data_IF_486332923753
#
_entry.id   IF_486332923753
#
_cell.length_a   1.000
_cell.length_b   1.000
_cell.length_c   1.000
_cell.angle_alpha   90.00
_cell.angle_beta   90.00
_cell.angle_gamma   90.00
#
_symmetry.space_group_name_H-M   'P 1'
#
loop_
_entity.id
_entity.type
_entity.pdbx_description
1 polymer ?
#
# COMPACT_ATOMS: atom_id res chain seq x y z
N UNK A 1 -9.97 24.05 -4.92
CA UNK A 1 -10.14 24.25 -3.73
C UNK A 1 -9.11 24.36 -2.27
N UNK A 2 -8.09 23.16 -2.84
CA UNK A 2 -7.32 23.32 -1.73
C UNK A 2 -6.00 24.89 -1.85
N UNK A 3 -5.89 24.70 -2.92
CA UNK A 3 -5.07 26.00 -3.38
C UNK A 3 -5.59 27.25 -3.08
N UNK A 4 -6.87 27.32 -2.95
CA UNK A 4 -7.57 29.22 -2.99
C UNK A 4 -8.21 28.64 -1.54
N UNK A 5 -8.21 27.67 -0.39
CA UNK A 5 -8.25 27.51 1.23
C UNK A 5 -7.63 26.82 2.06
N UNK A 6 -6.52 27.31 2.64
CA UNK A 6 -5.50 26.36 2.83
C UNK A 6 -5.75 25.92 4.55
N UNK A 7 -6.81 26.35 4.55
CA UNK A 7 -7.77 25.92 6.02
C UNK A 7 -8.66 24.37 5.41
N UNK A 8 -8.60 24.08 4.66
CA UNK A 8 -9.58 23.07 4.20
C UNK A 8 -9.22 21.58 3.86
N UNK A 9 -9.76 20.85 4.61
CA UNK A 9 -9.34 19.10 5.27
C UNK A 9 -8.67 19.18 3.72
N UNK A 10 -7.29 18.38 4.30
CA UNK A 10 -6.40 17.80 3.09
C UNK A 10 -6.50 16.13 2.80
N UNK A 11 -7.35 15.28 2.25
CA UNK A 11 -7.33 13.62 2.16
C UNK A 11 -6.06 13.28 1.39
N UNK A 12 -5.82 12.27 1.94
CA UNK A 12 -4.99 11.56 0.77
C UNK A 12 -5.68 9.93 0.95
N UNK A 13 -6.10 9.76 0.04
CA UNK A 13 -6.20 7.77 0.23
C UNK A 13 -4.61 6.76 -0.38
N UNK A 14 -4.26 6.20 -0.03
CA UNK A 14 -3.38 5.13 0.00
C UNK A 14 -4.25 3.74 -0.39
N UNK A 15 -3.65 3.00 -1.27
CA UNK A 15 -4.33 1.98 -1.80
C UNK A 15 -3.48 0.49 -2.03
N UNK A 16 -3.07 0.47 -0.72
CA UNK A 16 -2.24 -0.66 -0.68
C UNK A 16 -2.52 -2.52 -1.54
N UNK A 17 -3.39 -2.41 -2.79
CA UNK A 17 -3.76 -3.57 -3.33
C UNK A 17 -3.69 -5.06 -2.21
N UNK A 18 -3.27 -5.89 -2.29
CA UNK A 18 -3.60 -6.77 -1.18
C UNK A 18 -2.54 -7.30 -0.14
N UNK A 19 -3.24 -7.24 0.79
CA UNK A 19 -2.60 -7.61 2.04
C UNK A 19 -2.02 -8.83 2.03
N UNK A 20 -0.17 -9.03 2.67
CA UNK A 20 0.36 -10.29 2.93
C UNK A 20 -0.98 -10.56 4.66
N UNK A 21 -1.11 -11.49 4.41
CA UNK A 21 -1.89 -12.28 5.43
C UNK A 21 -1.28 -13.78 5.85
N UNK A 22 -0.55 -14.18 5.05
CA UNK A 22 0.19 -15.97 5.57
C UNK A 22 1.01 -15.64 6.66
N UNK A 23 1.88 -14.51 6.96
CA UNK A 23 2.79 -14.42 7.93
C UNK A 23 2.25 -13.54 9.04
N UNK A 24 0.82 -13.22 9.47
CA UNK A 24 0.57 -12.09 10.32
C UNK A 24 -0.90 -13.12 10.86
N UNK A 25 -0.01 -13.86 11.85
CA UNK A 25 -1.58 -14.10 12.64
C UNK A 25 -2.38 -12.82 13.15
N UNK A 26 -2.05 -11.74 13.74
CA UNK A 26 -2.51 -11.10 14.32
C UNK A 26 -3.67 -10.49 13.51
N UNK A 27 -3.58 -10.70 11.99
CA UNK A 27 -4.45 -9.76 11.52
C UNK A 27 -5.80 -11.39 10.75
N UNK A 28 -5.51 -12.44 10.96
CA UNK A 28 -6.15 -13.62 10.61
C UNK A 28 -7.43 -13.33 10.86
N UNK A 29 -7.48 -12.94 12.33
CA UNK A 29 -8.91 -12.41 12.52
C UNK A 29 -10.19 -11.70 12.03
N UNK A 30 -9.65 -11.05 11.36
CA UNK A 30 -9.92 -10.19 10.25
C UNK A 30 -9.93 -10.40 8.43
N UNK A 31 -9.82 -11.53 8.58
CA UNK A 31 -9.59 -11.80 7.13
C UNK A 31 -11.17 -12.67 6.75
N UNK A 32 -11.66 -12.25 5.68
CA UNK A 32 -12.95 -12.91 5.38
C UNK A 32 -12.68 -14.64 4.93
N UNK A 33 -13.18 -15.54 5.35
CA UNK A 33 -13.30 -16.63 5.38
C UNK A 33 -13.75 -17.34 4.34
N UNK A 34 -12.69 -17.49 3.44
CA UNK A 34 -13.02 -17.97 2.03
C UNK A 34 -13.24 -19.12 1.68
N UNK A 35 -13.46 -19.75 2.92
CA UNK A 35 -13.61 -21.60 3.51
C UNK A 35 -12.18 -22.31 2.91
N UNK A 36 -12.12 -23.32 3.56
CA UNK A 36 -10.85 -24.47 3.86
C UNK A 36 -10.33 -24.44 2.40
N UNK A 37 -11.11 -24.74 1.33
CA UNK A 37 -10.78 -25.33 0.20
C UNK A 37 -9.82 -24.00 -0.18
N UNK A 38 -10.52 -22.94 -0.21
CA UNK A 38 -9.77 -21.82 -1.33
C UNK A 38 -8.20 -21.09 -0.08
N UNK A 39 -8.48 -21.25 1.18
CA UNK A 39 -7.36 -20.62 2.05
C UNK A 39 -6.31 -22.27 1.95
N UNK A 40 -6.46 -23.36 1.89
CA UNK A 40 -5.31 -23.96 1.65
C UNK A 40 -4.74 -24.04 -0.10
N UNK A 41 -5.73 -23.78 -1.22
CA UNK A 41 -4.75 -23.98 -2.13
C UNK A 41 -4.24 -22.27 -2.43
N UNK A 42 -4.65 -21.37 -1.72
CA UNK A 42 -3.57 -19.96 -0.74
C UNK A 42 -2.56 -20.03 -0.48
N UNK A 43 -2.85 -20.78 0.45
CA UNK A 43 -1.38 -20.77 1.76
C UNK A 43 -0.01 -22.07 0.73
N UNK A 44 -0.48 -22.45 -0.65
CA UNK A 44 0.40 -23.53 -1.85
C UNK A 44 0.78 -22.54 -2.73
N UNK A 45 0.12 -21.55 -3.48
CA UNK A 45 -0.15 -21.25 -4.59
C UNK A 45 0.52 -19.43 -4.48
N UNK A 46 0.28 -18.99 -3.18
CA UNK A 46 0.55 -17.47 -3.01
C UNK A 46 2.16 -17.65 -2.92
N UNK A 47 2.85 -18.26 -2.42
CA UNK A 47 4.15 -18.19 -2.09
C UNK A 47 5.07 -18.06 -3.08
N UNK A 48 4.41 -19.02 -4.82
CA UNK A 48 4.87 -18.74 -6.13
C UNK A 48 4.36 -17.61 -6.48
N UNK A 49 3.17 -17.63 -6.63
CA UNK A 49 2.57 -16.32 -7.59
C UNK A 49 2.98 -15.01 -7.02
N UNK A 50 4.04 -14.66 -5.96
CA UNK A 50 4.33 -13.69 -5.15
C UNK A 50 5.75 -13.42 -6.23
N UNK A 51 6.50 -14.10 -7.15
CA UNK A 51 7.80 -13.25 -7.63
C UNK A 51 7.45 -12.66 -8.51
N UNK A 52 6.38 -12.63 -9.11
CA UNK A 52 5.70 -12.17 -10.64
C UNK A 52 4.90 -10.84 -10.19
N UNK A 53 3.97 -10.80 -9.20
CA UNK A 53 3.14 -9.87 -8.83
C UNK A 53 3.53 -9.51 -7.37
N UNK A 54 4.70 -9.16 -6.90
CA UNK A 54 5.58 -8.44 -6.11
C UNK A 54 4.53 -6.82 -5.83
N UNK A 55 5.11 -6.11 -6.78
CA UNK A 55 4.48 -4.79 -6.57
C UNK A 55 3.05 -4.79 -6.18
N UNK A 56 2.23 -6.19 -6.65
CA UNK A 56 0.84 -6.07 -5.55
C UNK A 56 0.33 -6.29 -4.76
N UNK A 57 1.52 -7.07 -3.83
CA UNK A 57 1.73 -7.46 -2.25
C UNK A 57 1.77 -6.07 -1.77
N UNK A 58 0.84 -5.55 -0.42
CA UNK A 58 1.37 -5.04 0.26
C UNK A 58 2.21 -5.57 1.52
N UNK A 59 3.31 -4.96 1.72
CA UNK A 59 3.78 -5.66 2.99
C UNK A 59 3.29 -4.99 4.10
N UNK A 60 3.03 -5.25 5.54
CA UNK A 60 2.15 -4.91 6.76
C UNK A 60 3.14 -3.85 7.35
N UNK A 61 4.41 -4.04 7.40
CA UNK A 61 4.78 -3.42 8.38
C UNK A 61 5.01 -2.08 7.79
N UNK A 62 6.03 -2.08 6.52
CA UNK A 62 6.05 -0.97 5.67
C UNK A 62 4.93 0.39 5.74
N UNK A 63 3.88 -0.61 5.45
CA UNK A 63 2.55 0.33 5.06
C UNK A 63 2.47 1.16 6.76
N UNK A 64 2.26 0.20 7.50
CA UNK A 64 2.58 1.12 8.81
C UNK A 64 2.99 1.97 8.97
N UNK A 65 4.68 2.17 8.74
CA UNK A 65 5.83 2.87 8.43
C UNK A 65 5.36 4.15 8.07
N UNK A 66 4.79 4.06 6.48
CA UNK A 66 4.26 4.84 5.29
C UNK A 66 2.86 5.62 6.07
N UNK A 67 1.86 4.70 6.60
CA UNK A 67 0.65 5.47 7.25
C UNK A 67 1.01 6.86 8.18
N UNK A 68 2.04 6.10 9.31
CA UNK A 68 2.21 6.99 10.40
C UNK A 68 2.83 8.47 9.78
N UNK A 69 3.96 7.75 9.15
CA UNK A 69 4.98 9.08 8.48
C UNK A 69 4.04 9.85 7.44
N UNK A 70 2.84 9.89 6.58
CA UNK A 70 1.96 10.19 6.37
C UNK A 70 1.23 11.47 7.35
N UNK A 71 0.46 10.37 8.63
CA UNK A 71 -0.02 11.53 9.40
C UNK A 71 1.31 12.52 9.73
N UNK A 72 1.98 12.24 9.68
CA UNK A 72 3.02 13.03 10.21
C UNK A 72 3.75 14.12 9.48
N UNK A 73 3.39 14.22 8.09
CA UNK A 73 3.95 14.66 7.14
C UNK A 73 5.13 14.59 6.59
N UNK A 74 5.90 13.03 6.93
CA UNK A 74 7.12 13.27 6.42
C UNK A 74 7.46 12.89 5.07
N UNK A 75 6.18 12.92 4.09
CA UNK A 75 5.92 12.32 2.79
C UNK A 75 6.07 13.54 2.08
N UNK A 76 5.23 14.89 2.57
CA UNK A 76 4.74 15.63 2.12
C UNK A 76 5.48 16.40 0.50
N UNK A 77 7.03 16.27 0.65
CA UNK A 77 7.74 16.56 -0.60
C UNK A 77 8.06 15.27 -0.87
N UNK A 78 7.25 14.39 -1.05
CA UNK A 78 7.54 12.73 -1.92
C UNK A 78 6.09 12.37 -2.69
N UNK A 79 5.00 12.86 -2.58
CA UNK A 79 4.53 12.62 -3.16
C UNK A 79 3.88 12.94 -4.42
N UNK A 80 4.68 13.02 -5.54
CA UNK A 80 4.77 13.29 -6.71
C UNK A 80 5.03 11.76 -7.71
N UNK A 81 4.92 11.89 -8.58
CA UNK A 81 5.22 10.63 -9.82
C UNK A 81 4.46 9.61 -9.95
N UNK A 82 5.45 8.61 -10.48
CA UNK A 82 4.61 7.67 -11.02
C UNK A 82 4.10 6.54 -9.60
N UNK A 83 2.50 6.25 -9.69
CA UNK A 83 1.77 5.38 -8.69
C UNK A 83 1.20 6.48 -7.81
N UNK A 84 1.32 7.90 -8.16
CA UNK A 84 0.67 9.23 -7.17
C UNK A 84 -0.09 9.82 -8.56
N UNK A 85 -1.52 9.85 -8.40
CA UNK A 85 -2.28 10.39 -8.59
C UNK A 85 -3.37 12.08 -7.98
N UNK A 86 -3.35 13.13 -8.61
CA UNK A 86 -3.75 13.77 -7.95
C UNK A 86 -5.13 14.42 -8.52
N UNK A 87 -6.38 14.48 -8.11
CA UNK A 87 -7.66 14.08 -8.61
C UNK A 87 -7.80 15.90 -8.67
N UNK A 88 -9.24 15.95 -9.16
CA UNK A 88 -9.44 17.73 -9.19
C UNK A 88 -10.29 17.86 -7.87
N UNK A 89 -9.38 19.41 -7.07
CA UNK A 89 -9.82 20.04 -5.79
C UNK A 89 -8.31 19.50 -5.24
N UNK A 90 -7.60 19.14 -5.07
CA UNK A 90 -6.59 18.22 -5.02
C UNK A 90 -5.92 17.52 -4.02
N UNK A 91 -6.81 16.06 -3.63
CA UNK A 91 -6.96 14.89 -2.93
C UNK A 91 -5.74 14.46 -3.72
N UNK A 92 -5.26 13.66 -2.81
CA UNK A 92 -4.20 12.25 -3.14
C UNK A 92 -4.29 11.34 -3.35
N UNK A 93 -4.24 10.28 -4.44
CA UNK A 93 -4.11 9.03 -4.31
C UNK A 93 -3.04 8.56 -4.26
N UNK A 94 -2.48 7.87 -3.35
CA UNK A 94 -1.18 7.03 -3.79
C UNK A 94 -1.38 5.54 -4.30
N UNK A 95 -1.03 4.67 -4.82
CA UNK A 95 -1.77 3.49 -5.75
C UNK A 95 0.03 2.65 -4.89
N UNK A 96 -0.28 1.01 -4.61
CA UNK A 96 0.77 -0.10 -4.32
C UNK A 96 2.08 1.00 -4.82
N UNK A 97 2.38 0.84 -6.39
CA UNK A 97 3.82 1.28 -6.84
C UNK A 97 4.05 2.35 -6.69
N UNK A 98 3.72 3.14 -6.48
CA UNK A 98 3.87 4.98 -5.29
C UNK A 98 4.63 4.63 -4.20
N UNK A 99 3.66 3.94 -3.69
CA UNK A 99 3.93 3.74 -1.65
C UNK A 99 5.40 2.79 -2.05
N UNK A 100 5.36 1.63 -2.75
CA UNK A 100 6.43 0.86 -2.68
C UNK A 100 7.61 1.84 -3.13
N UNK A 101 7.36 2.71 -4.46
CA UNK A 101 8.45 3.67 -4.47
C UNK A 101 9.07 4.14 -3.40
N UNK A 102 8.12 5.17 -2.74
CA UNK A 102 8.68 6.21 -1.46
C UNK A 102 9.47 5.43 -0.52
N UNK A 103 8.87 4.14 -0.92
CA UNK A 103 9.15 3.25 0.67
C UNK A 103 10.85 2.70 0.12
N UNK A 104 11.02 2.70 -0.60
CA UNK A 104 12.59 2.28 -1.15
C UNK A 104 12.12 0.24 -1.49
N UNK A 105 10.77 -0.12 -1.67
CA UNK A 105 10.79 -1.85 -1.59
C UNK A 105 10.75 -2.51 -2.97
N UNK A 106 11.07 -1.60 -3.79
CA UNK A 106 11.54 -2.08 -5.21
C UNK A 106 12.88 -2.23 -5.96
N UNK A 107 13.88 -1.61 -4.57
CA UNK A 107 15.00 -1.43 -5.25
C UNK A 107 15.62 -2.68 -4.32
N UNK A 108 15.42 -3.62 -4.98
CA UNK A 108 16.31 -5.00 -4.27
C UNK A 108 16.27 -6.20 -5.81
N UNK A 109 16.37 -6.06 -6.73
CA UNK A 109 17.17 -7.17 -8.09
C UNK A 109 18.32 -6.76 -8.52
N UNK A 110 18.97 -6.70 -7.95
CA UNK A 110 20.40 -6.31 -8.76
C UNK A 110 21.98 -6.09 -7.84
N UNK A 111 22.02 -6.95 -7.42
CA UNK A 111 23.59 -7.57 -6.97
C UNK A 111 23.38 -9.33 -6.36
#
# INVERSE_FOLDING_TARGET
MQKQNPSSLRATTVRASLVDWIGHEEIKPYFPDFGLLINVAGSILMPVARRPARSKWCTTEPLGRFLTGMAMGVWDGALEGEGVERLPGGFTVVENPGFRRIMGLDAVDGQ
#
